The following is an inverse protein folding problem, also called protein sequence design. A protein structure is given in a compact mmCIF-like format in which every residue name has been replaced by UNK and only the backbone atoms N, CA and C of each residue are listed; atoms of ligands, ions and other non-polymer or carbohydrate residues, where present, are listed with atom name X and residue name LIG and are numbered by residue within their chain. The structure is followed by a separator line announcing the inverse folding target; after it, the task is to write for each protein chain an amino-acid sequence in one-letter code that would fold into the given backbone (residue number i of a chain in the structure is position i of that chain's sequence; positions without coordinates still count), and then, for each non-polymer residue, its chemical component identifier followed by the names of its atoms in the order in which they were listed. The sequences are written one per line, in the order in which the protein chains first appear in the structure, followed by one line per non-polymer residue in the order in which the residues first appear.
data_IF_430339141866
#
_entry.id   IF_430339141866
#
_cell.length_a   1.000
_cell.length_b   1.000
_cell.length_c   1.000
_cell.angle_alpha   90.00
_cell.angle_beta   90.00
_cell.angle_gamma   90.00
#
_symmetry.space_group_name_H-M   'P 1'
#
loop_
_entity.id
_entity.type
_entity.pdbx_description
1 polymer ?
#
# COMPACT_ATOMS: atom_id res chain seq x y z
N UNK A 1 11.29 -12.86 -27.47
CA UNK A 1 11.82 -11.71 -26.66
C UNK A 1 13.31 -12.23 -26.44
N UNK A 2 14.36 -11.40 -26.05
CA UNK A 2 15.76 -11.38 -25.58
C UNK A 2 15.72 -11.43 -24.03
N UNK A 3 16.23 -12.18 -23.60
CA UNK A 3 16.38 -12.76 -22.36
C UNK A 3 16.67 -11.92 -21.46
N UNK A 4 17.55 -10.80 -21.60
CA UNK A 4 18.00 -9.59 -20.61
C UNK A 4 16.52 -8.29 -20.91
N UNK A 5 15.50 -8.63 -21.72
CA UNK A 5 14.42 -7.95 -21.50
C UNK A 5 13.12 -8.15 -20.57
N UNK A 6 13.44 -9.50 -20.08
CA UNK A 6 12.37 -9.80 -19.43
C UNK A 6 12.97 -9.52 -18.20
N UNK A 7 14.42 -10.15 -18.16
CA UNK A 7 15.14 -9.72 -16.42
C UNK A 7 14.98 -8.23 -16.08
N UNK A 8 14.92 -7.21 -17.18
CA UNK A 8 14.57 -5.83 -17.02
C UNK A 8 12.98 -5.13 -16.79
N UNK A 9 12.06 -6.11 -17.42
CA UNK A 9 10.79 -6.30 -16.85
C UNK A 9 10.81 -6.44 -15.56
N UNK A 10 11.03 -7.80 -15.31
CA UNK A 10 10.89 -8.09 -13.85
C UNK A 10 11.35 -7.31 -12.69
N UNK A 11 12.95 -6.84 -12.82
CA UNK A 11 13.21 -6.19 -12.05
C UNK A 11 12.70 -4.48 -11.59
N UNK A 12 11.81 -4.47 -12.63
CA UNK A 12 10.88 -2.88 -13.09
C UNK A 12 9.45 -3.13 -12.37
N UNK A 13 8.76 -4.32 -12.31
CA UNK A 13 7.71 -4.67 -12.28
C UNK A 13 7.51 -5.35 -10.98
N UNK A 14 8.01 -6.15 -10.76
CA UNK A 14 7.90 -6.39 -9.22
C UNK A 14 8.08 -5.83 -7.44
N UNK A 15 8.84 -4.54 -7.56
CA UNK A 15 9.31 -4.34 -6.75
C UNK A 15 7.69 -3.08 -6.69
N UNK A 16 6.64 -2.74 -7.99
CA UNK A 16 5.87 -2.29 -8.01
C UNK A 16 4.35 -2.95 -7.23
N UNK A 17 3.91 -4.15 -7.14
CA UNK A 17 3.97 -4.76 -6.78
C UNK A 17 2.99 -4.29 -5.72
N UNK A 18 4.08 -4.54 -4.10
CA UNK A 18 3.56 -4.07 -2.94
C UNK A 18 3.65 -2.25 -2.66
N UNK A 19 4.07 -1.52 -3.85
CA UNK A 19 3.66 -0.28 -3.61
C UNK A 19 2.26 0.34 -4.30
N UNK A 20 1.59 -0.50 -5.30
CA UNK A 20 0.35 -0.46 -5.54
C UNK A 20 -0.28 -1.02 -4.32
N UNK A 21 -0.05 -1.84 -3.88
CA UNK A 21 -0.79 -2.66 -2.84
C UNK A 21 -0.99 -1.75 -1.66
N UNK A 22 -0.04 -0.66 -1.34
CA UNK A 22 -0.03 -0.31 -0.48
C UNK A 22 -0.65 0.94 -0.81
N UNK A 23 -0.78 1.75 -1.77
CA UNK A 23 -1.32 2.81 -1.80
C UNK A 23 -3.30 2.47 -2.13
N UNK A 24 -3.41 0.94 -2.44
CA UNK A 24 -4.73 1.07 -2.08
C UNK A 24 -5.13 0.46 -0.63
N UNK A 25 -4.48 -0.16 0.20
CA UNK A 25 -4.86 -0.46 1.22
C UNK A 25 -4.59 0.94 1.96
N UNK A 26 -4.03 1.94 2.30
CA UNK A 26 -3.88 3.37 3.03
C UNK A 26 -5.34 4.11 2.63
N UNK A 27 -6.00 4.03 2.06
CA UNK A 27 -7.01 4.64 2.11
C UNK A 27 -8.61 3.77 2.76
N UNK A 28 -8.46 2.69 2.73
CA UNK A 28 -9.16 1.45 3.41
C UNK A 28 -8.86 1.07 4.82
N UNK A 29 -7.91 1.86 5.64
CA UNK A 29 -7.79 1.49 6.72
C UNK A 29 -8.03 2.94 7.85
N UNK A 30 -8.34 2.79 8.94
CA UNK A 30 -9.12 3.46 9.60
C UNK A 30 -7.12 4.15 10.39
N UNK A 31 -6.59 5.23 10.73
CA UNK A 31 -5.44 5.70 11.00
C UNK A 31 -6.13 6.21 12.35
N UNK A 32 -5.33 6.74 13.33
CA UNK A 32 -5.34 7.19 14.87
C UNK A 32 -5.76 8.91 14.37
N UNK A 33 -4.82 9.17 13.12
CA UNK A 33 -4.99 10.50 12.52
C UNK A 33 -4.65 10.73 10.88
N UNK A 34 -5.80 11.79 10.37
CA UNK A 34 -5.86 12.14 8.69
C UNK A 34 -4.45 12.07 9.21
N UNK A 35 -3.42 13.02 9.78
CA UNK A 35 -2.26 13.80 9.26
C UNK A 35 -0.89 12.65 8.93
N UNK A 36 -1.34 11.45 9.98
CA UNK A 36 -0.54 10.09 9.60
C UNK A 36 -1.02 9.20 8.35
N UNK A 37 -2.11 9.15 8.37
CA UNK A 37 -2.53 8.36 6.77
C UNK A 37 -1.93 9.50 5.54
N UNK A 38 -2.10 10.46 5.78
CA UNK A 38 -1.33 11.68 4.77
C UNK A 38 0.46 11.10 4.48
N UNK A 39 0.90 11.11 5.43
CA UNK A 39 2.76 10.93 5.86
C UNK A 39 2.76 9.37 5.20
N UNK A 40 1.64 8.29 5.28
CA UNK A 40 2.26 7.35 4.99
C UNK A 40 1.59 7.07 3.48
N UNK A 41 0.93 7.74 2.89
CA UNK A 41 0.52 8.13 1.95
C UNK A 41 1.82 8.83 0.67
N UNK A 42 2.13 9.69 1.25
CA UNK A 42 3.18 10.42 0.64
C UNK A 42 4.58 9.61 0.80
N UNK A 43 4.68 8.96 1.81
CA UNK A 43 5.86 8.24 2.01
C UNK A 43 5.74 7.07 0.45
N UNK A 44 4.66 5.94 0.39
CA UNK A 44 4.44 5.12 -0.49
C UNK A 44 4.78 5.38 -1.55
N UNK A 45 3.87 7.21 -1.86
CA UNK A 45 4.21 7.75 -3.48
C UNK A 45 5.28 8.40 -3.75
N UNK A 46 6.24 8.92 -2.99
CA UNK A 46 7.50 9.36 -3.17
C UNK A 46 8.61 8.00 -3.34
N UNK A 47 8.74 7.53 -2.54
CA UNK A 47 9.69 6.07 -2.09
C UNK A 47 8.91 5.10 -2.46
N UNK A 48 8.92 4.47 -4.02
CA UNK A 48 8.41 3.57 -4.39
C UNK A 48 8.62 2.16 -3.85
N UNK A 49 8.24 0.95 -3.70
CA UNK A 49 8.82 -0.32 -2.57
C UNK A 49 9.24 0.32 -1.48
N UNK A 50 10.45 1.16 -1.05
CA UNK A 50 10.60 0.91 0.06
C UNK A 50 9.22 1.53 1.12
N UNK A 51 9.15 2.57 0.74
CA UNK A 51 7.87 3.19 1.67
C UNK A 51 6.53 2.22 1.68
N UNK A 52 6.32 1.49 0.63
CA UNK A 52 5.50 0.67 0.68
C UNK A 52 6.37 -0.79 1.79
N UNK A 53 7.38 -1.36 1.64
CA UNK A 53 7.38 -2.07 2.37
C UNK A 53 7.81 -1.54 3.95
N UNK A 54 8.07 -0.52 4.41
CA UNK A 54 8.28 0.43 5.49
C UNK A 54 6.58 0.40 5.84
N UNK A 55 5.79 1.09 5.04
CA UNK A 55 4.16 0.64 5.65
C UNK A 55 3.21 -0.26 5.56
N UNK A 56 3.48 -1.53 4.84
CA UNK A 56 3.49 -2.70 5.38
C UNK A 56 3.89 -3.65 6.74
N UNK A 57 4.80 -3.08 6.54
CA UNK A 57 5.91 -4.10 8.15
C UNK A 57 5.57 -3.10 9.05
N UNK A 58 5.65 -1.44 9.02
CA UNK A 58 5.24 -0.73 10.62
C UNK A 58 3.82 -0.18 10.52
N UNK A 59 3.92 0.49 9.21
CA UNK A 59 2.54 1.89 9.10
C UNK A 59 1.15 0.82 9.13
N UNK A 60 0.55 0.00 8.63
CA UNK A 60 -0.10 -1.11 8.87
C UNK A 60 -0.54 -1.60 9.69
N UNK A 61 0.52 -2.29 10.47
CA UNK A 61 0.20 -2.88 11.97
C UNK A 61 -0.36 -1.63 13.22
N UNK A 62 -0.51 -0.90 12.92
CA UNK A 62 -1.06 0.16 13.67
C UNK A 62 -2.20 1.00 13.13
N UNK A 63 -2.60 -0.12 12.34
CA UNK A 63 -4.03 0.80 11.48
C UNK A 63 -5.59 -0.64 11.26
N UNK A 64 -6.56 -0.55 11.77
CA UNK A 64 -6.95 -0.92 11.67
C UNK A 64 -7.89 -1.55 10.22
N UNK A 65 -8.50 -2.44 9.43
CA UNK A 65 -9.78 -2.02 8.65
C UNK A 65 -10.70 -1.29 8.55
N UNK A 66 -11.17 -0.90 8.01
CA UNK A 66 -12.74 -0.17 7.65
C UNK A 66 -13.70 -1.38 7.28
N UNK A 67 -13.65 -1.70 8.56
CA UNK A 67 -14.78 -2.86 8.23
C UNK A 67 -16.32 -2.34 7.68
N UNK A 68 -16.91 -3.25 6.56
CA UNK A 68 -18.39 -2.27 6.06
C UNK A 68 -18.99 -2.77 7.14
N UNK A 69 -19.10 -1.98 8.13
CA UNK A 69 -20.67 -2.00 8.83
C UNK A 69 -22.18 -1.84 8.07
N UNK A 70 -21.60 -1.80 6.98
CA UNK A 70 -22.84 -1.22 6.04
C UNK A 70 -23.71 -2.34 5.62
N UNK A 71 -23.65 -3.28 5.57
CA UNK A 71 -23.75 -4.51 5.36
C UNK A 71 -24.77 -5.60 6.47
N UNK A 72 -24.70 -4.88 7.64
CA UNK A 72 -25.56 -5.73 8.41
C UNK A 72 -26.59 -4.79 8.97
N UNK A 73 -26.60 -3.62 8.32
CA UNK A 73 -27.95 -3.02 8.85
C UNK A 73 -29.42 -3.02 7.22
N UNK A 74 -28.88 -3.78 6.52
CA UNK A 74 -29.58 -3.83 5.30
C UNK A 74 -29.67 -5.19 5.20
N UNK A 75 -29.57 -5.90 6.00
CA UNK A 75 -30.14 -7.61 6.19
C UNK A 75 -31.10 -8.04 6.80
#
# INVERSE_FOLDING_TARGET
MSGELVIVLAILTIPLIPTFWAILDIPRRRFSSTRTKIIWFAAVSTFPFIGAMFYIIFGRRRTEPLVDIQLEKEA
#
